data_IF_109829808478
#
_entry.id   IF_109829808478
#
_cell.length_a   1.000
_cell.length_b   1.000
_cell.length_c   1.000
_cell.angle_alpha   90.00
_cell.angle_beta   90.00
_cell.angle_gamma   90.00
#
_symmetry.space_group_name_H-M   'P 1'
#
loop_
_entity.id
_entity.type
_entity.pdbx_description
1 polymer ?
#
# COMPACT_ATOMS: atom_id res chain seq x y z
N UNK A 1 -7.46 6.61 -8.49
CA UNK A 1 -7.54 5.57 -9.48
C UNK A 1 -6.67 4.40 -8.67
N UNK A 2 -5.86 3.66 -9.20
CA UNK A 2 -5.14 2.82 -8.39
C UNK A 2 -3.70 3.43 -8.52
N UNK A 3 -3.30 4.02 -7.79
CA UNK A 3 -2.51 5.07 -7.90
C UNK A 3 -1.77 5.61 -6.36
N UNK A 4 -2.19 4.57 -5.32
CA UNK A 4 -1.68 4.81 -4.17
C UNK A 4 -1.87 6.03 -3.46
N UNK A 5 -2.73 6.45 -3.86
CA UNK A 5 -3.36 8.17 -3.57
C UNK A 5 -3.99 7.53 -2.20
N UNK A 6 -4.26 6.50 -1.42
CA UNK A 6 -4.73 6.23 0.12
C UNK A 6 -3.55 5.78 1.05
N UNK A 7 -2.18 5.24 0.69
CA UNK A 7 -1.10 5.21 1.38
C UNK A 7 -0.40 7.01 1.86
N UNK A 8 -1.25 7.94 1.19
CA UNK A 8 -0.67 9.46 1.69
C UNK A 8 -1.26 9.53 2.95
N UNK A 9 -0.76 10.29 4.02
CA UNK A 9 -0.79 10.65 5.45
C UNK A 9 -2.33 11.98 5.21
N UNK A 10 -3.61 11.62 5.37
CA UNK A 10 -4.45 12.87 5.34
C UNK A 10 -5.37 12.23 4.73
N UNK A 11 -5.83 13.03 3.53
CA UNK A 11 -7.23 13.38 3.31
C UNK A 11 -7.78 11.90 3.29
N UNK A 12 -7.39 10.97 2.35
CA UNK A 12 -8.59 9.62 2.19
C UNK A 12 -8.30 9.01 2.77
N UNK A 13 -6.94 8.85 4.15
CA UNK A 13 -7.26 7.96 4.81
C UNK A 13 -8.11 8.17 6.24
N UNK A 14 -7.93 9.53 6.17
CA UNK A 14 -9.29 10.38 7.37
C UNK A 14 -10.42 10.30 7.00
N UNK A 15 -11.12 10.06 5.73
CA UNK A 15 -12.17 9.98 5.29
C UNK A 15 -12.88 9.04 5.64
N UNK A 16 -14.63 9.33 5.73
CA UNK A 16 -15.45 8.71 6.97
C UNK A 16 -15.17 7.08 6.57
N UNK A 17 -15.22 6.55 5.11
CA UNK A 17 -15.06 5.07 4.98
C UNK A 17 -13.78 4.56 5.53
N UNK A 18 -13.28 5.23 5.58
CA UNK A 18 -11.73 4.68 5.94
C UNK A 18 -10.98 4.73 7.09
N UNK A 19 -11.11 6.06 7.68
CA UNK A 19 -10.86 6.40 9.20
C UNK A 19 -10.95 5.18 10.26
N UNK A 20 -10.12 4.61 11.37
CA UNK A 20 -10.12 3.73 11.84
C UNK A 20 -11.13 2.40 11.03
N UNK A 21 -11.35 2.47 9.68
CA UNK A 21 -11.18 0.98 9.40
C UNK A 21 -10.56 0.67 8.47
N UNK A 22 -9.95 1.25 7.88
CA UNK A 22 -8.40 0.64 6.61
C UNK A 22 -7.58 0.35 7.74
N UNK A 23 -7.05 -0.66 7.32
CA UNK A 23 -5.75 -1.57 8.13
C UNK A 23 -4.36 -1.64 7.09
N UNK A 24 -3.55 -2.28 7.54
CA UNK A 24 -2.57 -3.23 6.72
C UNK A 24 -1.58 -1.91 6.19
N UNK A 25 -1.33 -0.68 6.62
CA UNK A 25 -0.71 0.27 6.74
C UNK A 25 0.71 0.11 6.27
N UNK A 26 1.43 -0.44 7.81
CA UNK A 26 2.66 -0.48 8.21
C UNK A 26 3.14 -2.46 7.69
N UNK A 27 2.59 -3.04 6.85
CA UNK A 27 3.13 -4.48 5.90
C UNK A 27 2.96 -3.79 4.71
N UNK A 28 2.33 -3.25 4.24
CA UNK A 28 2.52 -2.32 2.74
C UNK A 28 4.18 -1.39 2.86
N UNK A 29 3.65 -0.94 4.00
CA UNK A 29 5.59 -0.27 4.54
C UNK A 29 6.94 -0.81 4.43
N UNK A 30 6.49 -2.09 5.08
CA UNK A 30 7.52 -3.32 5.47
C UNK A 30 7.73 -3.50 3.67
N UNK A 31 7.12 -4.35 3.05
CA UNK A 31 6.90 -4.77 1.80
C UNK A 31 7.63 -3.49 0.45
N UNK A 32 7.35 -2.23 0.65
CA UNK A 32 8.48 -1.39 0.19
C UNK A 32 9.71 -1.50 0.65
N UNK A 33 9.81 -1.23 1.96
CA UNK A 33 11.05 -0.95 2.53
C UNK A 33 12.15 -2.35 1.99
N UNK A 34 11.67 -3.55 1.63
CA UNK A 34 12.40 -4.59 1.26
C UNK A 34 12.45 -4.70 0.26
N UNK A 35 11.83 -4.01 -0.76
CA UNK A 35 11.73 -4.22 -2.07
C UNK A 35 12.70 -2.74 -2.33
N UNK A 36 12.89 -1.52 -2.17
CA UNK A 36 13.48 -0.09 -2.37
C UNK A 36 15.18 -1.09 -1.81
N UNK A 37 15.44 -1.94 -0.69
CA UNK A 37 16.61 -2.30 -0.18
C UNK A 37 17.33 -2.93 -1.40
N UNK A 38 16.71 -3.86 -2.40
CA UNK A 38 16.67 -4.82 -3.57
C UNK A 38 16.82 -3.64 -5.23
N UNK A 39 15.62 -2.72 -5.24
CA UNK A 39 15.52 -2.00 -6.42
C UNK A 39 14.75 -0.75 -6.19
N UNK A 40 15.89 -0.05 -5.28
CA UNK A 40 15.48 1.60 -5.24
C UNK A 40 14.98 2.59 -6.20
N UNK A 41 13.92 3.32 -5.90
CA UNK A 41 12.88 3.47 -6.67
C UNK A 41 12.52 3.53 -8.06
N UNK A 42 12.14 1.76 -7.65
CA UNK A 42 11.73 0.81 -9.49
C UNK A 42 10.46 0.95 -8.88
N UNK A 43 9.91 0.26 -8.21
CA UNK A 43 8.68 -0.34 -7.97
C UNK A 43 7.63 0.84 -7.69
N UNK A 44 6.38 0.83 -7.95
CA UNK A 44 5.57 1.69 -7.59
C UNK A 44 4.67 0.65 -6.41
N UNK A 45 4.30 1.94 -5.46
CA UNK A 45 3.50 1.49 -4.28
C UNK A 45 1.80 1.41 -4.31
N UNK A 46 1.54 1.41 -5.93
CA UNK A 46 0.63 0.86 -6.38
C UNK A 46 0.60 -0.40 -7.02
N UNK A 47 1.33 -0.93 -7.99
CA UNK A 47 2.27 -1.84 -7.97
C UNK A 47 2.09 -3.12 -6.70
N UNK A 48 2.46 -2.64 -5.62
CA UNK A 48 2.27 -3.42 -4.62
C UNK A 48 0.99 -3.58 -4.13
N UNK A 49 0.44 -2.90 -3.90
CA UNK A 49 -1.18 -3.11 -3.56
C UNK A 49 -1.43 -4.24 -4.20
N UNK A 50 -1.45 -4.00 -5.68
CA UNK A 50 -2.03 -4.90 -6.80
C UNK A 50 -1.36 -6.51 -6.22
N UNK A 51 -0.24 -6.63 -6.58
CA UNK A 51 0.63 -7.76 -6.25
C UNK A 51 -0.27 -8.37 -4.85
N UNK A 52 0.17 -7.45 -4.03
CA UNK A 52 -0.23 -7.61 -2.30
C UNK A 52 -1.69 -8.35 -2.31
N UNK A 53 -2.97 -7.78 -2.77
CA UNK A 53 -3.98 -8.35 -2.96
C UNK A 53 -4.12 -8.88 -3.77
N UNK A 54 -3.34 -9.64 -5.02
CA UNK A 54 -3.67 -11.03 -5.87
C UNK A 54 -3.16 -12.04 -5.18
N UNK A 55 -1.74 -11.65 -4.54
CA UNK A 55 -1.41 -12.82 -3.43
C UNK A 55 -1.63 -13.49 -1.92
N UNK A 56 -3.09 -11.84 -1.55
CA UNK A 56 -3.48 -12.41 -0.05
C UNK A 56 -5.00 -13.04 -0.47
N UNK A 57 -5.13 -13.50 -1.70
CA UNK A 57 -6.45 -14.47 -1.88
C UNK A 57 -6.11 -15.31 -2.83
N UNK A 58 -4.75 -15.79 -3.02
CA UNK A 58 -4.31 -16.94 -3.10
C UNK A 58 -3.82 -18.40 -1.98
N UNK A 59 -3.42 -17.35 -0.76
CA UNK A 59 -3.08 -18.14 0.60
C UNK A 59 -4.47 -18.46 1.17
#
# INVERSE_FOLDING_TARGET
GCDASVLLSGMEQNAIPNAGSLRGFGVIDSIKTQIEAICNQTVSCADILTVAARDSVVA
#
